data_IF_121830416579
#
_entry.id   IF_121830416579
#
_cell.length_a   1.000
_cell.length_b   1.000
_cell.length_c   1.000
_cell.angle_alpha   90.00
_cell.angle_beta   90.00
_cell.angle_gamma   90.00
#
_symmetry.space_group_name_H-M   'P 1'
#
loop_
_entity.id
_entity.type
_entity.pdbx_description
1 polymer ?
#
# COMPACT_ATOMS: atom_id res chain seq x y z
N UNK A 1 43.13 -13.62 20.51
CA UNK A 1 41.91 -13.57 19.94
C UNK A 1 41.04 -12.98 20.20
N UNK A 2 40.82 -11.83 20.03
CA UNK A 2 39.26 -10.86 20.37
C UNK A 2 38.45 -11.15 19.78
N UNK A 3 37.18 -11.36 20.27
CA UNK A 3 35.80 -12.15 19.53
C UNK A 3 35.09 -10.33 19.46
N UNK A 4 35.10 -10.06 18.11
CA UNK A 4 34.54 -9.14 17.98
C UNK A 4 32.77 -9.18 17.91
N UNK A 5 32.06 -9.04 18.88
CA UNK A 5 31.09 -9.15 19.06
C UNK A 5 30.57 -7.88 18.13
N UNK A 6 29.98 -8.12 16.71
CA UNK A 6 29.42 -7.48 15.45
C UNK A 6 27.86 -7.24 16.46
N UNK A 7 27.46 -5.73 17.13
CA UNK A 7 26.55 -5.54 17.35
C UNK A 7 25.50 -4.87 16.19
N UNK A 8 24.73 -5.72 15.60
CA UNK A 8 23.95 -5.04 14.51
C UNK A 8 22.92 -3.85 14.91
N UNK A 9 22.79 -2.56 14.39
CA UNK A 9 23.15 -1.52 14.91
C UNK A 9 21.34 -1.07 15.30
N UNK A 10 20.61 -0.85 16.37
CA UNK A 10 19.55 -0.17 16.30
C UNK A 10 18.85 0.75 15.69
N UNK A 11 19.55 1.84 14.62
CA UNK A 11 19.92 2.64 14.04
C UNK A 11 19.06 2.41 12.46
N UNK A 12 19.23 0.99 12.15
CA UNK A 12 18.37 0.92 11.07
C UNK A 12 17.23 0.31 11.04
N UNK A 13 16.68 0.19 12.28
CA UNK A 13 14.99 -0.22 12.54
C UNK A 13 14.13 0.51 12.38
N UNK A 14 15.14 1.86 12.98
CA UNK A 14 14.12 3.12 13.64
C UNK A 14 14.36 3.89 12.10
N UNK A 15 15.09 3.78 10.92
CA UNK A 15 15.30 4.17 9.62
C UNK A 15 13.75 4.14 9.03
N UNK A 16 13.82 2.27 9.25
CA UNK A 16 13.23 1.36 8.61
C UNK A 16 11.40 2.10 9.09
N UNK A 17 11.60 2.19 10.09
CA UNK A 17 9.99 2.89 10.85
C UNK A 17 9.61 4.05 10.16
N UNK A 18 10.55 4.88 10.14
CA UNK A 18 10.29 5.97 9.67
C UNK A 18 10.05 6.72 8.28
N UNK A 19 10.30 5.40 7.66
CA UNK A 19 10.07 5.49 5.96
C UNK A 19 9.28 4.67 5.61
N UNK A 20 8.90 3.62 6.45
CA UNK A 20 7.35 2.73 6.31
C UNK A 20 6.52 3.56 6.42
N UNK A 21 6.20 4.34 7.57
CA UNK A 21 5.38 5.61 8.37
C UNK A 21 5.24 6.68 6.97
N UNK A 22 6.32 7.48 6.88
CA UNK A 22 5.69 8.19 5.66
C UNK A 22 5.25 7.87 4.14
N UNK A 23 5.98 6.78 3.86
CA UNK A 23 5.55 6.04 2.38
C UNK A 23 3.66 5.70 2.87
N UNK A 24 3.06 5.23 4.37
CA UNK A 24 2.18 4.98 4.15
C UNK A 24 1.16 6.13 4.42
N UNK A 25 1.52 6.92 4.74
CA UNK A 25 1.16 8.60 5.31
C UNK A 25 0.95 9.32 4.12
N UNK A 26 1.65 9.36 3.17
CA UNK A 26 2.27 10.01 2.07
C UNK A 26 0.90 9.51 0.62
N UNK A 27 1.20 7.95 1.11
CA UNK A 27 0.09 7.38 -0.02
C UNK A 27 -1.30 7.19 0.38
N UNK A 28 -1.52 7.36 1.76
CA UNK A 28 -3.01 7.68 2.17
C UNK A 28 -3.51 8.94 1.83
N UNK A 29 -2.56 10.13 2.27
CA UNK A 29 -2.62 11.56 1.87
C UNK A 29 -3.23 12.14 0.12
N UNK A 30 -2.72 11.06 -0.78
CA UNK A 30 -2.45 11.27 -2.32
C UNK A 30 -3.47 10.74 -2.77
N UNK A 31 -4.23 9.08 -2.02
CA UNK A 31 -5.16 8.31 -2.17
C UNK A 31 -6.71 9.14 -1.76
N UNK A 32 -6.45 9.87 -1.22
CA UNK A 32 -7.99 10.31 -0.11
C UNK A 32 -7.86 11.74 -1.30
N UNK A 33 -6.74 12.65 -1.46
CA UNK A 33 -6.71 13.86 -2.14
C UNK A 33 -7.45 12.99 -3.86
N UNK A 34 -6.68 12.31 -4.61
CA UNK A 34 -7.08 11.76 -5.60
C UNK A 34 -8.54 11.24 -5.64
N UNK A 35 -8.57 10.43 -5.40
CA UNK A 35 -10.24 10.23 -4.80
C UNK A 35 -10.80 11.43 -5.01
N UNK A 36 -11.10 12.05 -3.86
CA UNK A 36 -11.62 13.33 -3.72
C UNK A 36 -12.03 14.25 -4.61
N UNK A 37 -10.83 14.14 -5.73
CA UNK A 37 -10.48 15.63 -6.59
C UNK A 37 -11.33 14.52 -8.44
N UNK A 38 -10.91 13.40 -8.39
CA UNK A 38 -11.81 12.59 -9.56
C UNK A 38 -12.88 12.49 -9.42
N UNK A 39 -13.40 12.35 -7.78
CA UNK A 39 -14.90 12.54 -7.36
C UNK A 39 -15.47 13.34 -8.18
N UNK A 40 -15.14 14.38 -7.68
CA UNK A 40 -15.44 15.80 -8.31
C UNK A 40 -15.93 16.15 -9.32
N UNK A 41 -14.58 16.21 -10.37
CA UNK A 41 -13.92 16.65 -11.47
C UNK A 41 -14.30 15.26 -12.98
N UNK A 42 -14.63 14.03 -12.27
CA UNK A 42 -14.99 13.12 -13.39
C UNK A 42 -15.74 12.42 -12.79
N UNK A 43 -16.17 12.60 -11.68
CA UNK A 43 -17.60 11.24 -10.98
C UNK A 43 -16.77 9.62 -10.90
N UNK A 44 -15.66 10.02 -10.49
CA UNK A 44 -14.91 8.59 -9.99
C UNK A 44 -15.65 8.35 -8.68
N UNK A 45 -15.28 6.63 -8.79
CA UNK A 45 -15.31 5.70 -9.55
C UNK A 45 -16.55 5.40 -10.56
N UNK A 46 -17.53 6.33 -10.18
CA UNK A 46 -19.45 5.82 -10.52
C UNK A 46 -18.77 5.59 -11.74
N UNK A 47 -18.20 6.59 -12.75
CA UNK A 47 -17.83 7.01 -14.01
C UNK A 47 -17.95 5.58 -14.73
N UNK A 48 -17.32 5.13 -14.20
CA UNK A 48 -16.29 3.19 -14.51
C UNK A 48 -17.78 2.53 -15.32
N UNK A 49 -18.79 2.34 -14.37
CA UNK A 49 -19.77 1.69 -14.88
C UNK A 49 -20.37 2.40 -16.00
N UNK A 50 -20.55 4.00 -16.38
CA UNK A 50 -21.17 4.29 -17.62
C UNK A 50 -20.91 3.25 -19.25
N UNK A 51 -22.09 3.96 -19.95
CA UNK A 51 -21.34 3.66 -21.20
C UNK A 51 -19.93 4.29 -21.72
N UNK A 52 -18.85 3.48 -22.70
CA UNK A 52 -17.78 3.80 -23.13
C UNK A 52 -17.77 5.21 -23.66
N UNK A 53 -18.85 5.87 -24.14
CA UNK A 53 -18.92 6.92 -25.16
C UNK A 53 -18.89 8.30 -23.95
N UNK A 54 -20.03 7.87 -22.96
CA UNK A 54 -19.87 9.12 -21.95
C UNK A 54 -18.91 9.22 -21.54
N UNK A 55 -17.78 8.12 -20.48
CA UNK A 55 -16.61 8.14 -20.20
C UNK A 55 -15.77 9.10 -20.92
N UNK A 56 -15.35 8.35 -22.44
CA UNK A 56 -14.25 9.43 -23.03
C UNK A 56 -15.04 10.53 -22.99
N UNK A 57 -16.29 10.84 -23.64
CA UNK A 57 -16.80 12.55 -23.75
C UNK A 57 -16.62 13.27 -22.06
N UNK A 58 -16.34 12.78 -20.87
CA UNK A 58 -16.58 13.68 -19.60
C UNK A 58 -14.86 13.55 -19.54
N UNK A 59 -14.20 12.64 -20.03
CA UNK A 59 -12.68 12.47 -19.94
C UNK A 59 -12.01 13.57 -21.06
N UNK A 60 -12.67 14.08 -22.12
CA UNK A 60 -12.53 15.20 -22.72
C UNK A 60 -12.33 16.29 -22.69
N UNK A 61 -13.43 16.72 -21.57
CA UNK A 61 -13.71 17.75 -21.00
C UNK A 61 -13.16 18.35 -19.75
N UNK A 62 -12.32 17.49 -18.88
CA UNK A 62 -11.00 17.62 -17.98
C UNK A 62 -9.71 16.93 -18.63
N UNK A 63 -9.47 16.54 -19.55
CA UNK A 63 -8.33 15.45 -19.71
C UNK A 63 -7.26 15.90 -19.16
N UNK A 64 -6.62 16.97 -19.14
CA UNK A 64 -5.24 17.33 -18.06
C UNK A 64 -5.16 17.16 -16.88
N UNK A 65 -6.50 17.37 -15.99
CA UNK A 65 -6.79 16.94 -15.09
C UNK A 65 -6.82 15.63 -14.15
N UNK A 66 -7.57 15.31 -15.20
CA UNK A 66 -7.81 13.52 -15.13
C UNK A 66 -6.82 13.47 -15.23
N UNK A 67 -5.92 12.98 -16.09
CA UNK A 67 -4.67 12.44 -16.22
C UNK A 67 -3.69 12.89 -15.36
N UNK A 68 -3.73 14.22 -14.41
CA UNK A 68 -2.73 14.35 -13.64
C UNK A 68 -2.85 13.67 -12.17
N UNK A 69 -4.61 13.40 -12.04
CA UNK A 69 -4.83 13.18 -10.46
C UNK A 69 -5.09 11.48 -10.86
N UNK A 70 -5.22 10.38 -11.81
CA UNK A 70 -4.61 9.40 -12.12
C UNK A 70 -3.86 8.84 -11.83
N UNK A 71 -2.37 10.37 -12.47
CA UNK A 71 -1.05 9.67 -12.04
C UNK A 71 -0.56 10.07 -10.53
N UNK A 72 -1.37 11.13 -9.91
CA UNK A 72 -1.54 11.51 -8.37
C UNK A 72 -1.99 9.69 -7.44
N UNK A 73 -2.83 8.83 -7.76
CA UNK A 73 -3.28 7.99 -7.42
C UNK A 73 -2.53 7.21 -7.64
N UNK A 74 -1.55 6.44 -9.21
CA UNK A 74 -1.09 5.73 -9.47
C UNK A 74 0.12 6.38 -8.55
N UNK A 75 0.82 7.10 -8.00
CA UNK A 75 1.80 7.34 -7.00
C UNK A 75 1.52 7.02 -5.59
N UNK A 76 0.40 7.11 -5.15
CA UNK A 76 0.10 6.89 -3.80
C UNK A 76 -0.02 4.80 -3.88
N UNK A 77 -0.18 4.48 -5.23
CA UNK A 77 -0.15 3.30 -5.07
C UNK A 77 1.06 2.75 -4.91
N UNK A 78 1.76 3.31 -5.85
CA UNK A 78 3.23 3.17 -6.09
C UNK A 78 3.69 2.87 -4.83
N UNK A 79 3.67 3.81 -4.28
CA UNK A 79 4.03 4.24 -2.60
C UNK A 79 4.12 3.31 -1.47
N UNK A 80 2.63 2.08 -1.74
CA UNK A 80 2.96 1.40 -0.94
C UNK A 80 3.93 -0.01 -1.18
N UNK A 81 4.51 -0.19 -2.53
CA UNK A 81 5.60 -1.19 -2.61
C UNK A 81 7.29 -0.95 -1.52
N UNK A 82 7.26 0.52 -1.12
CA UNK A 82 8.17 1.00 -0.75
C UNK A 82 7.79 0.83 0.98
N UNK A 83 6.48 1.17 1.09
CA UNK A 83 6.28 1.11 2.25
C UNK A 83 6.31 -0.35 3.04
N UNK A 84 5.94 -1.59 2.30
CA UNK A 84 5.87 -2.96 2.32
C UNK A 84 7.46 -3.60 2.76
N UNK A 85 8.17 -3.32 1.65
CA UNK A 85 9.40 -3.14 1.44
C UNK A 85 10.23 -2.48 3.30
N UNK A 86 10.04 -1.44 4.04
CA UNK A 86 10.32 -1.26 4.80
C UNK A 86 9.43 -2.04 6.05
N UNK A 87 8.14 -2.15 6.06
CA UNK A 87 7.64 -3.05 6.96
C UNK A 87 8.12 -4.01 7.14
N UNK A 88 8.52 -4.66 6.14
CA UNK A 88 9.17 -6.16 5.78
C UNK A 88 10.28 -6.45 6.75
N UNK A 89 11.23 -5.05 6.30
CA UNK A 89 12.69 -4.87 7.04
C UNK A 89 12.25 -4.79 8.53
N UNK A 90 11.21 -4.09 8.88
CA UNK A 90 10.97 -3.37 10.39
C UNK A 90 10.58 -5.05 11.18
N UNK A 91 10.01 -6.10 10.72
CA UNK A 91 9.34 -7.31 10.94
C UNK A 91 10.56 -8.19 11.14
N UNK A 92 11.30 -8.54 9.70
CA UNK A 92 12.02 -9.36 9.77
C UNK A 92 11.66 -10.21 9.15
N UNK A 93 12.35 -11.67 9.04
CA UNK A 93 11.95 -13.16 9.04
C UNK A 93 10.86 -13.33 7.90
N UNK A 94 10.49 -14.93 7.60
CA UNK A 94 9.47 -15.13 6.38
C UNK A 94 7.98 -14.07 6.64
N UNK A 95 7.52 -13.88 7.39
CA UNK A 95 6.34 -12.65 7.68
C UNK A 95 7.11 -11.44 6.97
N UNK A 96 7.65 -11.10 7.40
CA UNK A 96 8.29 -9.21 6.82
C UNK A 96 8.35 -9.61 5.09
N UNK A 97 8.91 -10.39 5.15
CA UNK A 97 9.36 -11.23 3.13
C UNK A 97 7.94 -10.89 2.55
N UNK A 98 7.05 -11.68 3.36
CA UNK A 98 5.77 -12.13 2.78
C UNK A 98 5.02 -10.14 2.61
N UNK A 99 4.97 -9.67 3.72
CA UNK A 99 4.67 -8.16 3.66
C UNK A 99 4.91 -7.46 2.34
N UNK A 100 6.50 -6.97 2.33
CA UNK A 100 7.13 -7.18 1.42
C UNK A 100 6.58 -7.13 -0.27
N UNK A 101 6.06 -8.48 -0.46
CA UNK A 101 6.51 -9.04 -1.52
C UNK A 101 4.59 -9.07 -2.08
N UNK A 102 3.72 -8.80 -1.41
CA UNK A 102 2.26 -8.90 -1.05
C UNK A 102 2.52 -7.28 -1.28
N UNK A 103 2.89 -6.09 -0.67
CA UNK A 103 2.71 -4.81 -1.02
C UNK A 103 3.20 -4.33 -2.36
N UNK A 104 4.43 -4.92 -2.66
CA UNK A 104 4.78 -4.87 -4.14
C UNK A 104 3.66 -5.03 -5.18
N UNK A 105 3.27 -6.52 -5.03
CA UNK A 105 2.60 -6.94 -6.10
C UNK A 105 1.07 -5.76 -5.71
N UNK A 106 0.59 -5.58 -4.83
CA UNK A 106 -0.74 -4.94 -4.84
C UNK A 106 0.36 -3.34 -5.38
N UNK A 107 0.91 -2.57 -5.28
CA UNK A 107 1.59 -1.46 -6.03
C UNK A 107 1.30 -1.92 -7.45
N UNK A 108 1.80 -2.92 -8.07
CA UNK A 108 2.34 -3.06 -9.08
C UNK A 108 0.75 -3.12 -10.21
N UNK A 109 0.00 -4.35 -9.79
CA UNK A 109 -1.30 -4.19 -10.11
C UNK A 109 -2.19 -2.82 -9.96
N UNK A 110 -2.05 -1.99 -9.21
CA UNK A 110 -2.89 -0.71 -8.77
C UNK A 110 -2.27 0.13 -10.29
N UNK A 111 -1.16 0.53 -10.13
CA UNK A 111 -0.19 1.05 -10.77
C UNK A 111 -0.52 0.75 -12.41
N UNK A 112 -0.57 -0.48 -12.79
CA UNK A 112 -1.14 -0.55 -14.14
C UNK A 112 -2.47 -0.55 -14.24
N UNK A 113 -3.36 -0.64 -13.74
CA UNK A 113 -4.57 0.01 -13.48
C UNK A 113 -4.71 1.30 -13.83
N UNK A 114 -4.04 2.18 -13.19
CA UNK A 114 -4.21 3.72 -13.09
C UNK A 114 -3.24 4.08 -14.46
N UNK A 115 -2.29 3.90 -14.60
CA UNK A 115 -1.12 3.98 -15.40
C UNK A 115 -1.92 4.91 -17.30
N UNK A 116 -3.29 3.79 -17.21
CA UNK A 116 -4.16 3.55 -18.66
C UNK A 116 -4.70 4.60 -18.83
N UNK A 117 -5.13 5.82 -18.15
CA UNK A 117 -5.51 7.16 -17.68
C UNK A 117 -4.58 8.27 -18.69
N UNK A 118 -3.10 7.97 -17.92
CA UNK A 118 -2.44 8.79 -18.46
C UNK A 118 -1.89 8.28 -19.94
N UNK A 119 -1.39 6.96 -20.32
CA UNK A 119 -0.77 6.58 -21.55
C UNK A 119 -1.88 5.91 -22.23
N UNK A 120 -2.63 5.30 -22.27
CA UNK A 120 -3.63 4.74 -23.47
C UNK A 120 -5.15 5.74 -23.61
N UNK A 121 -6.05 5.94 -22.77
CA UNK A 121 -6.62 6.69 -22.86
C UNK A 121 -6.82 8.31 -23.78
N UNK A 122 -5.93 8.89 -23.34
CA UNK A 122 -5.94 10.36 -24.72
C UNK A 122 -5.90 9.45 -25.90
N UNK A 123 -5.07 8.83 -26.14
CA UNK A 123 -5.18 8.79 -27.74
C UNK A 123 -6.32 7.91 -28.12
N UNK A 124 -7.26 6.54 -27.24
CA UNK A 124 -8.82 6.30 -27.53
C UNK A 124 -9.30 7.04 -27.49
N UNK A 125 -9.30 7.94 -27.02
CA UNK A 125 -10.14 9.17 -26.91
C UNK A 125 -10.24 9.88 -27.90
N UNK A 126 -9.45 10.36 -28.59
CA UNK A 126 -9.09 10.94 -29.78
C UNK A 126 -9.90 9.83 -31.24
N UNK A 127 -9.08 9.28 -30.91
CA UNK A 127 -9.59 8.35 -32.19
C UNK A 127 -11.20 7.72 -32.25
N UNK A 128 -12.15 8.00 -31.06
CA UNK A 128 -13.23 8.24 -30.90
C UNK A 128 -14.23 9.30 -31.63
N UNK A 129 -13.12 10.36 -31.85
CA UNK A 129 -13.88 11.43 -32.26
C UNK A 129 -14.41 11.26 -33.52
N UNK A 130 -13.32 10.66 -34.77
CA UNK A 130 -13.38 9.83 -35.69
C UNK A 130 -14.30 9.16 -35.88
N UNK A 131 -16.12 8.93 -36.59
CA UNK A 131 -16.89 8.40 -36.65
C UNK A 131 -16.25 7.01 -37.39
N UNK A 132 -15.68 6.92 -38.38
CA UNK A 132 -15.34 5.58 -38.99
C UNK A 132 -13.92 5.00 -38.20
N UNK A 133 -13.71 5.35 -37.31
CA UNK A 133 -12.60 4.45 -36.17
C UNK A 133 -13.08 4.68 -34.28
N UNK A 134 -14.45 4.98 -34.37
CA UNK A 134 -14.71 5.07 -33.24
C UNK A 134 -15.46 4.22 -32.33
N UNK A 135 -16.02 2.81 -33.19
CA UNK A 135 -16.06 1.95 -32.97
C UNK A 135 -14.94 0.52 -32.18
N UNK A 136 -14.35 0.99 -33.28
CA UNK A 136 -12.77 -0.04 -32.90
C UNK A 136 -12.45 0.82 -31.88
N UNK A 137 -11.98 2.40 -31.52
CA UNK A 137 -11.57 2.94 -30.25
C UNK A 137 -12.49 2.57 -28.94
N UNK A 138 -13.49 2.48 -29.27
CA UNK A 138 -14.44 2.25 -28.13
C UNK A 138 -14.09 0.67 -27.45
N UNK A 139 -14.51 -0.40 -28.57
CA UNK A 139 -13.71 -1.53 -28.32
C UNK A 139 -12.78 -1.73 -27.25
N UNK A 140 -11.86 -0.92 -27.95
CA UNK A 140 -10.32 -1.57 -27.67
C UNK A 140 -10.61 -0.74 -26.17
N UNK A 141 -11.21 0.71 -26.00
CA UNK A 141 -11.11 1.09 -24.31
C UNK A 141 -11.90 0.18 -23.42
N UNK A 142 -13.01 -0.13 -24.07
CA UNK A 142 -13.63 -1.67 -23.14
C UNK A 142 -12.56 -3.29 -22.80
N UNK A 143 -11.95 -3.31 -23.93
CA UNK A 143 -11.36 -4.17 -23.57
C UNK A 143 -10.17 -4.29 -22.23
N UNK A 144 -9.53 -2.95 -22.03
CA UNK A 144 -8.39 -2.51 -21.88
C UNK A 144 -9.05 -1.99 -20.06
N UNK A 145 -10.65 -1.40 -20.40
CA UNK A 145 -10.99 -0.81 -18.52
C UNK A 145 -11.64 -2.47 -18.02
N UNK A 146 -12.00 -3.34 -19.10
CA UNK A 146 -12.21 -5.03 -18.18
C UNK A 146 -10.92 -5.34 -17.45
N UNK A 147 -9.59 -6.03 -18.68
CA UNK A 147 -9.16 -6.45 -18.25
C UNK A 147 -7.55 -5.70 -16.91
N UNK A 148 -7.15 -4.34 -17.51
CA UNK A 148 -6.16 -3.83 -16.60
C UNK A 148 -7.01 -3.00 -15.65
N UNK A 149 -7.83 -2.49 -15.45
CA UNK A 149 -8.90 -1.44 -14.94
C UNK A 149 -9.98 -2.71 -13.92
N UNK A 150 -10.49 -3.70 -14.16
CA UNK A 150 -12.09 -4.03 -12.87
C UNK A 150 -10.95 -5.44 -12.82
N UNK A 151 -10.07 -5.96 -13.48
CA UNK A 151 -9.59 -7.26 -13.42
C UNK A 151 -8.67 -6.88 -12.60
N UNK A 152 -7.49 -6.22 -13.25
CA UNK A 152 -5.98 -6.35 -12.80
C UNK A 152 -6.16 -5.36 -11.42
N UNK A 153 -6.42 -3.89 -11.84
CA UNK A 153 -6.50 -2.88 -11.39
C UNK A 153 -7.61 -3.50 -9.74
N UNK A 154 -8.77 -3.37 -9.89
CA UNK A 154 -9.37 -3.44 -8.99
C UNK A 154 -9.61 -5.21 -8.39
N UNK A 155 -10.08 -6.09 -9.11
CA UNK A 155 -10.01 -7.46 -8.92
C UNK A 155 -8.53 -7.91 -7.49
N UNK A 156 -7.71 -8.36 -8.63
CA UNK A 156 -6.20 -8.19 -7.65
C UNK A 156 -5.65 -7.13 -7.04
N UNK A 157 -5.77 -5.73 -6.73
CA UNK A 157 -5.38 -5.10 -6.05
C UNK A 157 -6.29 -5.22 -4.90
N UNK A 158 -7.87 -5.32 -4.78
CA UNK A 158 -8.85 -5.80 -3.46
C UNK A 158 -8.09 -6.85 -2.79
N UNK A 159 -8.10 -7.76 -3.44
CA UNK A 159 -7.55 -9.26 -2.89
C UNK A 159 -6.18 -8.89 -2.04
N UNK A 160 -5.16 -8.31 -2.53
CA UNK A 160 -3.82 -7.90 -2.46
C UNK A 160 -3.79 -7.02 -1.38
N UNK A 161 -4.09 -5.97 -1.34
CA UNK A 161 -4.53 -4.57 -0.24
C UNK A 161 -5.15 -5.16 1.21
N UNK A 162 -6.60 -6.33 0.93
CA UNK A 162 -6.67 -6.88 2.05
C UNK A 162 -6.23 -8.00 2.45
N UNK A 163 -5.17 -8.87 2.36
CA UNK A 163 -4.04 -9.58 2.32
C UNK A 163 -3.04 -9.24 2.94
N UNK A 164 -2.40 -7.56 2.54
CA UNK A 164 -1.64 -6.99 2.87
C UNK A 164 -1.88 -6.43 4.48
N UNK A 165 -2.98 -6.10 4.38
CA UNK A 165 -3.55 -5.07 5.50
C UNK A 165 -3.11 -6.07 6.89
N UNK A 166 -4.18 -7.46 6.40
CA UNK A 166 -4.35 -8.57 7.73
C UNK A 166 -2.64 -8.89 8.00
N UNK A 167 -1.55 -9.29 7.11
CA UNK A 167 0.11 -9.14 7.52
C UNK A 167 0.56 -8.22 8.19
N UNK A 168 -0.02 -6.54 8.14
CA UNK A 168 0.53 -5.95 8.63
C UNK A 168 -0.10 -5.47 10.36
N UNK A 169 -1.43 -6.04 10.30
CA UNK A 169 -2.36 -6.79 11.64
C UNK A 169 -1.73 -7.37 12.40
N UNK A 170 -1.32 -8.52 11.78
CA UNK A 170 -0.12 -9.63 12.64
C UNK A 170 0.70 -9.72 12.69
N UNK A 171 1.56 -9.12 11.81
CA UNK A 171 3.02 -8.82 12.46
C UNK A 171 3.47 -7.66 13.30
N UNK A 172 2.23 -6.52 13.06
CA UNK A 172 2.33 -5.27 14.20
C UNK A 172 1.09 -5.58 15.62
N UNK A 173 0.86 -5.85 15.64
CA UNK A 173 -0.81 -6.74 16.42
C UNK A 173 -0.21 -6.85 18.04
N UNK A 174 1.00 -7.27 18.07
CA UNK A 174 1.47 -7.88 19.56
C UNK A 174 2.64 -6.98 20.11
N UNK A 175 2.79 -5.98 19.36
CA UNK A 175 4.11 -4.99 19.61
C UNK A 175 3.99 -3.56 19.28
N UNK A 176 3.42 -2.88 18.29
CA UNK A 176 3.26 -1.85 18.05
C UNK A 176 1.53 -0.91 18.20
N UNK A 177 0.83 -1.80 17.17
CA UNK A 177 -0.99 -1.59 17.18
C UNK A 177 -1.82 -1.99 18.71
N UNK A 178 -2.47 -1.08 19.06
CA UNK A 178 -3.17 -1.52 20.17
C UNK A 178 -4.39 -2.07 19.91
N UNK A 179 -5.47 -3.08 20.25
CA UNK A 179 -6.28 -3.95 19.89
C UNK A 179 -7.64 -3.54 19.25
N UNK A 180 -8.13 -2.09 19.34
CA UNK A 180 -8.66 -1.25 18.67
C UNK A 180 -8.49 -1.00 16.99
N UNK A 181 -6.96 -0.14 16.89
CA UNK A 181 -6.48 -0.42 15.71
C UNK A 181 -6.55 -1.58 14.84
N UNK A 182 -6.20 -2.50 15.20
CA UNK A 182 -5.66 -4.27 15.33
C UNK A 182 -7.05 -4.53 14.23
N UNK A 183 -8.18 -4.21 15.24
CA UNK A 183 -9.95 -4.29 14.65
C UNK A 183 -9.96 -3.76 13.70
N UNK A 184 -10.11 -2.44 14.03
CA UNK A 184 -10.39 -1.76 12.28
C UNK A 184 -9.15 -2.21 11.01
N UNK A 185 -8.38 -2.55 11.25
CA UNK A 185 -7.39 -2.74 10.28
C UNK A 185 -8.04 -3.93 9.85
N UNK A 186 -8.18 -5.38 10.32
CA UNK A 186 -9.13 -6.61 9.37
C UNK A 186 -10.49 -6.60 9.61
N UNK A 187 -11.05 -5.05 10.14
CA UNK A 187 -12.70 -5.03 9.75
C UNK A 187 -12.25 -4.14 8.14
N UNK A 188 -11.28 -2.94 7.75
CA UNK A 188 -10.73 -2.50 6.91
C UNK A 188 -11.15 -3.33 5.41
N UNK A 189 -9.90 -4.49 6.00
CA UNK A 189 -9.69 -5.46 4.99
C UNK A 189 -10.43 -6.17 4.69
N UNK A 190 -11.92 -7.17 5.42
CA UNK A 190 -12.88 -7.68 5.33
C UNK A 190 -13.74 -6.76 4.06
N UNK A 191 -13.73 -5.63 4.13
CA UNK A 191 -14.51 -4.60 3.76
C UNK A 191 -13.95 -4.63 2.20
N UNK A 192 -12.73 -4.25 2.29
CA UNK A 192 -11.92 -4.08 0.75
C UNK A 192 -12.05 -5.14 -0.03
N UNK A 193 -12.04 -6.89 0.87
CA UNK A 193 -12.14 -7.72 0.21
C UNK A 193 -13.40 -8.33 -1.03
N UNK A 194 -14.60 -7.48 -0.36
CA UNK A 194 -15.67 -7.54 -0.44
C UNK A 194 -15.47 -7.44 -2.36
N UNK A 195 -14.94 -6.43 -2.76
CA UNK A 195 -14.74 -6.27 -4.02
C UNK A 195 -14.41 -7.15 -5.05
N UNK A 196 -13.68 -8.34 -4.51
CA UNK A 196 -13.62 -9.34 -5.22
C UNK A 196 -14.73 -10.27 -5.88
N UNK A 197 -16.17 -9.83 -4.90
CA UNK A 197 -17.23 -10.51 -5.51
C UNK A 197 -17.92 -9.22 -6.18
N UNK A 198 -17.58 -7.74 -6.53
CA UNK A 198 -18.36 -7.23 -7.10
C UNK A 198 -18.99 -7.52 -8.50
N UNK A 199 -18.21 -8.27 -9.44
CA UNK A 199 -19.37 -8.37 -10.57
C UNK A 199 -20.26 -9.49 -10.57
N UNK A 200 -20.62 -10.10 -9.37
CA UNK A 200 -21.46 -10.75 -8.78
C UNK A 200 -22.62 -10.27 -7.89
N UNK A 201 -22.06 -9.22 -7.29
CA UNK A 201 -22.79 -8.78 -6.58
C UNK A 201 -22.62 -7.22 -6.32
N UNK A 202 -23.31 -6.35 -6.76
CA UNK A 202 -23.49 -4.88 -6.79
C UNK A 202 -23.11 -3.66 -5.89
N UNK A 203 -24.11 -4.87 -4.49
CA UNK A 203 -23.87 -3.99 -3.34
C UNK A 203 -22.93 -4.06 -2.44
N UNK A 204 -22.06 -5.37 -3.39
CA UNK A 204 -20.28 -4.91 -2.48
C UNK A 204 -19.46 -3.75 -2.79
N UNK A 205 -19.82 -2.80 -3.92
CA UNK A 205 -19.46 -1.28 -4.41
C UNK A 205 -18.83 -0.70 -2.82
N UNK A 206 -20.62 -0.17 -2.29
CA UNK A 206 -20.62 0.57 -0.94
C UNK A 206 -19.48 0.42 0.00
N UNK A 207 -19.88 -1.39 0.27
CA UNK A 207 -18.78 -2.09 1.63
C UNK A 207 -17.46 -1.94 1.27
N UNK A 208 -17.09 -2.28 -0.61
CA UNK A 208 -15.21 -1.63 -1.00
C UNK A 208 -15.23 -0.36 -0.74
N UNK A 209 -15.85 0.42 -1.09
CA UNK A 209 -15.46 2.23 -1.06
C UNK A 209 -15.54 2.32 0.61
N UNK A 210 -16.24 1.61 1.39
CA UNK A 210 -16.50 2.33 2.80
C UNK A 210 -15.17 1.63 3.46
N UNK A 211 -14.29 0.66 3.07
CA UNK A 211 -13.23 -0.76 3.46
C UNK A 211 -12.00 0.48 2.71
N UNK A 212 -11.85 1.10 1.57
CA UNK A 212 -10.88 2.02 1.61
C UNK A 212 -10.78 3.23 2.37
N UNK A 213 -12.09 3.98 2.98
CA UNK A 213 -11.62 5.31 3.58
C UNK A 213 -11.22 4.81 5.09
N UNK A 214 -12.30 3.91 5.19
CA UNK A 214 -11.83 3.23 6.72
C UNK A 214 -10.05 3.15 6.68
N UNK A 215 -9.21 2.40 5.81
CA UNK A 215 -8.65 1.63 5.25
C UNK A 215 -7.06 3.17 5.08
N UNK A 216 -7.43 4.31 4.53
CA UNK A 216 -7.00 5.15 4.69
C UNK A 216 -6.50 5.51 5.66
N UNK A 217 -7.47 6.28 6.62
CA UNK A 217 -7.50 6.66 8.00
C UNK A 217 -6.87 5.75 8.66
N UNK A 218 -6.86 4.27 8.63
CA UNK A 218 -5.98 3.22 9.57
C UNK A 218 -4.63 3.52 8.94
N UNK A 219 -4.31 3.70 8.05
CA UNK A 219 -2.79 4.16 7.38
C UNK A 219 -1.92 4.93 8.04
N UNK A 220 -2.86 6.08 8.16
CA UNK A 220 -2.33 7.28 8.97
C UNK A 220 -2.19 6.85 10.74
N UNK A 221 -3.39 6.65 11.03
CA UNK A 221 -3.06 6.05 12.43
C UNK A 221 -1.38 4.80 12.76
N UNK A 222 -1.22 3.53 12.02
CA UNK A 222 -0.59 3.10 11.74
C UNK A 222 1.12 3.82 11.30
N UNK A 223 0.95 4.70 10.52
CA UNK A 223 2.09 5.41 10.56
C UNK A 223 2.26 6.39 11.52
N UNK A 224 1.28 7.04 12.19
CA UNK A 224 1.75 7.52 13.75
C UNK A 224 2.38 6.67 14.81
N UNK A 225 1.37 5.63 14.94
CA UNK A 225 1.91 4.54 16.24
C UNK A 225 3.62 4.30 15.83
N UNK A 226 3.82 3.79 14.50
CA UNK A 226 5.09 3.74 13.42
C UNK A 226 5.82 4.65 14.40
N UNK A 227 6.00 6.00 14.10
CA UNK A 227 6.89 7.38 14.39
C UNK A 227 6.82 7.69 16.61
N UNK A 228 6.05 7.00 17.07
CA UNK A 228 5.41 6.78 18.53
C UNK A 228 6.82 5.76 19.34
N UNK A 229 6.63 4.70 18.38
CA UNK A 229 7.26 3.79 18.97
C UNK A 229 8.51 3.48 19.68
N UNK A 230 8.48 3.25 21.10
CA UNK A 230 10.15 3.42 21.92
C UNK A 230 11.25 2.98 21.44
N UNK A 231 12.54 3.21 21.57
CA UNK A 231 13.66 2.33 21.06
C UNK A 231 14.00 1.10 22.26
N UNK A 232 13.96 0.30 21.86
CA UNK A 232 14.42 -0.86 23.21
C UNK A 232 15.85 -0.21 23.85
N UNK A 233 16.05 0.12 24.86
CA UNK A 233 16.97 0.20 25.23
C UNK A 233 17.84 -0.94 25.52
N UNK A 234 18.90 -0.93 24.71
CA UNK A 234 20.08 -1.55 25.64
C UNK A 234 20.46 -1.42 26.58
N UNK A 235 20.22 -2.08 27.93
CA UNK A 235 20.46 -2.13 29.24
C UNK A 235 21.96 -2.81 29.01
N UNK A 236 22.86 -2.16 28.68
CA UNK A 236 24.52 -2.70 28.75
C UNK A 236 24.58 -3.70 30.39
N UNK A 237 24.32 -4.78 30.37
CA UNK A 237 24.59 -5.61 31.60
C UNK A 237 26.15 -5.72 31.46
N UNK A 238 26.81 -4.74 32.01
CA UNK A 238 28.14 -4.80 32.65
C UNK A 238 28.77 -5.83 32.92
N UNK A 239 28.97 -7.01 32.35
CA UNK A 239 29.77 -7.91 32.53
C UNK A 239 31.00 -7.77 33.60
N UNK A 240 30.37 -7.34 35.13
CA UNK A 240 31.49 -7.37 36.06
C UNK A 240 32.79 -9.22 35.39
N UNK A 241 33.86 -8.93 35.58
CA UNK A 241 34.72 -9.76 35.11
C UNK A 241 35.14 -10.55 37.08
N UNK A 242 34.45 -11.54 36.91
CA UNK A 242 34.93 -12.09 38.13
C UNK A 242 35.94 -12.45 38.71
N UNK A 243 36.58 -11.94 39.55
CA UNK A 243 37.99 -11.81 39.79
C UNK A 243 38.38 -13.59 39.70
N UNK A 244 38.47 -14.16 38.96
CA UNK A 244 39.05 -15.51 38.92
C UNK A 244 40.74 -15.82 38.33
N UNK A 245 41.71 -14.90 38.80
CA UNK A 245 42.80 -14.95 37.79
C UNK A 245 43.93 -14.75 38.99
N UNK A 246 44.19 -14.59 40.32
CA UNK A 246 45.25 -14.65 41.15
C UNK A 246 45.08 -15.20 42.19
N UNK A 247 45.40 -16.79 42.12
CA UNK A 247 45.77 -17.54 43.37
C UNK A 247 46.72 -18.69 42.28
N UNK A 248 48.02 -19.20 42.03
CA UNK A 248 48.91 -19.78 41.84
C UNK A 248 50.50 -19.70 41.19
N UNK A 249 51.04 -18.67 42.35
CA UNK A 249 52.46 -19.12 42.37
C UNK A 249 52.94 -18.35 43.98
N UNK A 250 53.54 -19.90 44.46
CA UNK A 250 53.68 -19.57 45.60
C UNK A 250 54.64 -21.38 45.77
N UNK A 251 55.54 -21.67 45.56
CA UNK A 251 56.83 -22.68 46.81
C UNK A 251 56.28 -24.05 46.91
N UNK A 252 56.69 -24.47 46.06
CA UNK A 252 58.55 -25.47 46.83
C UNK A 252 58.39 -26.81 46.45
N UNK A 253 59.94 -27.62 46.59
CA UNK A 253 61.17 -27.12 47.37
C UNK A 253 62.43 -27.05 46.88
#
# INVERSE_FOLDING_TARGET
MGAQTITQEPVTHRSAARLAAAALALASVLAIAGFTVLGSIFQYPQILEEPTSQILALFRERQGAVVTWFLVLALSAALMAPAGVFLGRLVGGTLGAWIARVGIAAAAVQVIGLLRWATVVPGVSQEALDPTRRADAEARFELLHNLLGRLIGETFGYALTATFTVLVVVALGRTILPRWMAVIGVAAAALIATGVVIPLVEAASLSNFAGYVVWCLWLLGVAALLLRAPTPTVTATSITPTAWGRRFTGRRP
#
